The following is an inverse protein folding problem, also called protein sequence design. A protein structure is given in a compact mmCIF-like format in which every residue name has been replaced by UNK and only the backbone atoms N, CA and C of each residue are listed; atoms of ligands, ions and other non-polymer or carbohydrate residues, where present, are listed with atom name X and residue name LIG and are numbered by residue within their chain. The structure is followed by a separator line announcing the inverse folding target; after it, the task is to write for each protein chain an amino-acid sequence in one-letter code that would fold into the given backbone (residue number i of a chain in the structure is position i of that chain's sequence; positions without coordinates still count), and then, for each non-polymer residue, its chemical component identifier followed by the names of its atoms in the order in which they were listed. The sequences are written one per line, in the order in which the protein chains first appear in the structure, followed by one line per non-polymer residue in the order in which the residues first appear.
data_IF_034773726074
#
_entry.id   IF_034773726074
#
_cell.length_a   1.000
_cell.length_b   1.000
_cell.length_c   1.000
_cell.angle_alpha   90.00
_cell.angle_beta   90.00
_cell.angle_gamma   90.00
#
_symmetry.space_group_name_H-M   'P 1'
#
loop_
_entity.id
_entity.type
_entity.pdbx_description
1 polymer ?
#
# COMPACT_ATOMS: atom_id res chain seq x y z
N UNK A 1 -3.67 54.16 -36.50
CA UNK A 1 -2.65 54.12 -35.21
C UNK A 1 -2.09 52.51 -35.24
N UNK A 2 -0.64 53.18 -35.65
CA UNK A 2 0.60 51.40 -35.99
C UNK A 2 0.91 51.07 -34.78
N UNK A 3 0.91 49.83 -34.69
CA UNK A 3 1.49 49.69 -33.18
C UNK A 3 3.04 49.93 -33.27
N UNK A 4 3.36 50.51 -32.56
CA UNK A 4 4.76 50.05 -32.20
C UNK A 4 5.36 48.30 -31.88
N UNK A 5 5.84 47.77 -32.88
CA UNK A 5 6.68 46.55 -32.43
C UNK A 5 7.93 46.89 -31.34
N UNK A 6 7.29 46.57 -30.36
CA UNK A 6 8.67 46.49 -29.15
C UNK A 6 9.62 45.09 -30.26
N UNK A 7 11.04 45.84 -30.45
CA UNK A 7 11.49 44.37 -30.24
C UNK A 7 12.40 44.29 -28.86
N UNK A 8 12.38 42.51 -28.59
CA UNK A 8 12.76 42.11 -27.59
C UNK A 8 13.86 42.45 -27.44
N UNK A 9 14.93 42.79 -26.29
CA UNK A 9 16.24 42.56 -26.34
C UNK A 9 16.92 41.26 -26.09
N UNK A 10 17.98 41.57 -26.76
CA UNK A 10 18.80 40.12 -26.86
C UNK A 10 18.68 39.20 -24.89
N UNK A 11 18.76 39.95 -24.23
CA UNK A 11 18.70 39.36 -22.81
C UNK A 11 17.39 38.59 -22.62
N UNK A 12 16.42 39.18 -22.92
CA UNK A 12 14.66 38.73 -23.07
C UNK A 12 14.70 37.12 -23.54
N UNK A 13 15.43 37.29 -24.90
CA UNK A 13 15.51 36.37 -25.75
C UNK A 13 16.16 34.99 -25.56
N UNK A 14 17.23 35.14 -24.72
CA UNK A 14 17.67 34.03 -23.86
C UNK A 14 17.05 33.32 -22.63
N UNK A 15 16.54 34.65 -22.12
CA UNK A 15 15.32 34.29 -20.59
C UNK A 15 14.05 33.21 -21.10
N UNK A 16 13.24 33.68 -22.16
CA UNK A 16 12.08 32.96 -23.11
C UNK A 16 12.98 31.71 -23.05
N UNK A 17 13.87 31.56 -23.73
CA UNK A 17 14.31 30.03 -24.36
C UNK A 17 14.65 29.68 -22.93
N UNK A 18 14.91 29.50 -21.99
CA UNK A 18 14.95 28.97 -20.63
C UNK A 18 13.72 28.89 -20.21
N UNK A 19 13.11 29.72 -20.09
CA UNK A 19 11.96 29.92 -19.43
C UNK A 19 10.50 30.09 -19.68
N UNK A 20 9.67 29.19 -20.83
CA UNK A 20 9.05 29.41 -21.77
C UNK A 20 7.55 29.54 -21.17
N UNK A 21 6.73 30.85 -21.23
CA UNK A 21 5.83 31.12 -21.26
C UNK A 21 4.87 30.66 -21.89
N UNK A 22 3.67 29.91 -21.16
CA UNK A 22 3.25 29.42 -21.30
C UNK A 22 1.61 30.24 -21.19
N UNK A 23 1.16 30.61 -22.13
CA UNK A 23 -0.73 31.12 -21.79
C UNK A 23 -1.63 30.51 -21.97
N UNK A 24 -2.57 30.22 -20.79
CA UNK A 24 -3.91 29.14 -20.87
C UNK A 24 -5.07 30.52 -20.85
N UNK A 25 -5.88 29.87 -22.04
CA UNK A 25 -7.43 30.87 -22.32
C UNK A 25 -8.71 29.98 -21.38
N UNK A 26 -8.47 30.16 -20.43
CA UNK A 26 -9.80 29.37 -19.31
C UNK A 26 -11.08 30.82 -18.89
N UNK A 27 -11.97 29.69 -19.71
CA UNK A 27 -13.37 30.34 -19.45
C UNK A 27 -14.12 30.77 -18.10
N UNK A 28 -14.30 31.90 -17.93
CA UNK A 28 -14.22 32.65 -16.53
C UNK A 28 -15.05 32.03 -15.00
N UNK A 29 -15.70 30.85 -15.68
CA UNK A 29 -16.12 29.67 -14.52
C UNK A 29 -15.19 28.79 -13.70
N UNK A 30 -14.05 28.30 -15.22
CA UNK A 30 -13.09 27.63 -15.05
C UNK A 30 -11.82 28.40 -14.19
N UNK A 31 -11.86 29.58 -14.56
CA UNK A 31 -10.94 30.65 -13.51
C UNK A 31 -10.96 30.91 -12.41
N UNK A 32 -12.65 31.17 -11.95
CA UNK A 32 -13.27 31.06 -10.53
C UNK A 32 -12.99 29.88 -9.72
N UNK A 33 -13.26 28.81 -10.56
CA UNK A 33 -13.24 27.21 -9.79
C UNK A 33 -11.93 27.19 -9.10
N UNK A 34 -11.02 27.51 -10.63
CA UNK A 34 -9.04 27.17 -9.97
C UNK A 34 -8.60 28.52 -8.79
N UNK A 35 -9.43 29.45 -8.90
CA UNK A 35 -8.93 30.73 -7.33
C UNK A 35 -9.74 30.17 -6.20
N UNK A 36 -10.73 29.36 -6.57
CA UNK A 36 -11.28 28.65 -5.29
C UNK A 36 -9.89 27.63 -4.77
N UNK A 37 -9.92 26.63 -5.25
CA UNK A 37 -8.87 25.70 -4.95
C UNK A 37 -7.33 26.22 -4.15
N UNK A 38 -6.85 26.95 -5.15
CA UNK A 38 -6.16 27.93 -4.68
C UNK A 38 -5.98 28.73 -3.50
N UNK A 39 -6.90 29.41 -3.29
CA UNK A 39 -7.21 30.09 -1.80
C UNK A 39 -7.20 29.32 -0.52
N UNK A 40 -7.20 28.25 -0.65
CA UNK A 40 -6.75 27.33 0.38
C UNK A 40 -5.60 26.67 0.57
N UNK A 41 -4.69 26.94 -0.60
CA UNK A 41 -3.35 26.66 -0.12
C UNK A 41 -1.88 27.35 -0.02
N UNK A 42 -2.98 28.83 0.19
CA UNK A 42 -2.29 30.00 0.10
C UNK A 42 -0.86 30.31 -0.71
N UNK A 43 -0.94 30.01 -1.72
CA UNK A 43 0.02 29.76 -2.61
C UNK A 43 -0.53 30.59 -3.93
N UNK A 44 0.39 31.34 -4.89
CA UNK A 44 -0.05 32.31 -5.78
C UNK A 44 -0.63 31.38 -7.42
N UNK A 45 -1.69 31.41 -7.73
CA UNK A 45 -2.35 30.51 -8.96
C UNK A 45 -1.18 29.98 -9.56
N UNK A 46 -0.04 30.74 -10.21
CA UNK A 46 0.94 30.39 -11.13
C UNK A 46 1.82 29.52 -10.49
N UNK A 47 1.93 29.36 -9.47
CA UNK A 47 3.39 28.67 -8.93
C UNK A 47 2.25 27.10 -8.39
N UNK A 48 0.94 27.21 -7.99
CA UNK A 48 0.25 25.96 -8.01
C UNK A 48 -0.04 25.35 -9.12
N UNK A 49 -0.40 26.25 -10.65
CA UNK A 49 -0.31 25.45 -11.51
C UNK A 49 0.78 24.98 -11.71
N UNK A 50 1.86 25.50 -11.55
CA UNK A 50 3.28 24.94 -12.03
C UNK A 50 3.81 23.52 -10.83
N UNK A 51 3.33 23.87 -9.80
CA UNK A 51 3.38 22.80 -9.12
C UNK A 51 2.67 21.37 -9.17
N UNK A 52 1.34 21.84 -9.71
CA UNK A 52 0.17 20.83 -9.91
C UNK A 52 0.91 19.83 -11.49
N UNK A 53 1.22 20.97 -12.90
CA UNK A 53 2.07 19.85 -13.73
C UNK A 53 3.09 19.40 -13.43
N UNK A 54 3.95 19.77 -12.19
CA UNK A 54 4.91 18.88 -12.09
C UNK A 54 4.89 18.13 -10.94
N UNK A 55 3.38 17.35 -10.94
CA UNK A 55 3.08 16.18 -10.23
C UNK A 55 3.30 16.57 -8.78
N UNK A 56 3.60 17.60 -8.05
CA UNK A 56 3.93 17.95 -6.94
C UNK A 56 2.66 18.06 -5.64
N UNK A 57 1.54 18.78 -6.22
CA UNK A 57 0.13 18.92 -5.67
C UNK A 57 -0.19 17.48 -5.27
N UNK A 58 -0.51 16.84 -4.10
CA UNK A 58 -0.96 16.10 -3.87
C UNK A 58 -2.53 15.96 -4.43
N UNK A 59 -3.13 14.72 -4.45
CA UNK A 59 -4.32 14.89 -4.53
C UNK A 59 -5.06 14.35 -3.03
N UNK A 60 -5.34 15.17 -2.57
CA UNK A 60 -5.34 15.01 -0.61
C UNK A 60 -7.12 14.14 -1.17
N UNK A 61 -7.67 13.93 -1.87
CA UNK A 61 -8.78 12.97 -2.53
C UNK A 61 -8.37 11.06 -2.09
N UNK A 62 -7.31 11.23 -3.20
CA UNK A 62 -6.56 9.91 -3.96
C UNK A 62 -5.87 9.50 -2.25
N UNK A 63 -5.32 10.68 -1.92
CA UNK A 63 -4.62 10.45 -0.38
C UNK A 63 -5.46 9.41 0.67
N UNK A 64 -6.98 10.19 0.88
CA UNK A 64 -7.73 9.75 2.08
C UNK A 64 -8.33 8.33 1.61
N UNK A 65 -8.35 7.81 0.00
CA UNK A 65 -8.65 6.85 -0.50
C UNK A 65 -7.89 5.59 0.01
N UNK A 66 -6.85 6.16 -0.42
CA UNK A 66 -5.51 5.08 -0.41
C UNK A 66 -5.37 4.53 0.97
N UNK A 67 -5.56 6.10 2.33
CA UNK A 67 -5.63 5.32 3.68
C UNK A 67 -6.76 4.55 4.11
N UNK A 68 -7.96 4.93 3.53
CA UNK A 68 -9.22 4.29 3.70
C UNK A 68 -8.91 2.16 3.44
N UNK A 69 -8.74 2.25 2.17
CA UNK A 69 -7.98 1.20 1.74
C UNK A 69 -6.84 0.46 2.02
N UNK A 70 -5.44 0.81 2.87
CA UNK A 70 -4.43 0.45 3.64
C UNK A 70 -5.08 -0.25 5.29
N UNK A 71 -5.78 0.51 5.40
CA UNK A 71 -6.98 0.26 7.01
C UNK A 71 -7.67 -0.71 6.91
N UNK A 72 -8.36 -1.16 5.36
CA UNK A 72 -8.84 -2.29 5.29
C UNK A 72 -8.06 -3.62 5.17
N UNK A 73 -6.94 -3.31 4.32
CA UNK A 73 -6.17 -3.89 4.07
C UNK A 73 -5.22 -5.13 5.02
N UNK A 74 -4.62 -3.78 6.03
CA UNK A 74 -4.07 -3.81 7.26
C UNK A 74 -5.25 -4.90 8.55
N UNK A 75 -6.09 -4.65 8.21
CA UNK A 75 -7.58 -5.26 9.24
C UNK A 75 -7.73 -7.04 8.66
N UNK A 76 -7.24 -7.02 7.38
CA UNK A 76 -7.41 -8.76 6.42
C UNK A 76 -6.33 -9.11 6.63
N UNK A 77 -5.10 -8.14 6.82
CA UNK A 77 -4.34 -9.19 7.40
C UNK A 77 -3.98 -9.48 8.42
N UNK A 78 -4.52 -9.42 9.46
CA UNK A 78 -4.17 -9.61 11.03
C UNK A 78 -5.05 -10.57 11.15
N UNK A 79 -6.42 -10.84 10.61
CA UNK A 79 -7.30 -11.79 10.66
C UNK A 79 -6.50 -13.10 9.64
N UNK A 80 -5.76 -12.56 8.88
CA UNK A 80 -5.13 -13.87 8.31
C UNK A 80 -4.09 -14.24 8.95
N UNK A 81 -3.04 -14.49 9.87
CA UNK A 81 -1.86 -14.05 10.68
C UNK A 81 -2.84 -14.45 11.71
N UNK A 82 -3.97 -14.22 12.43
CA UNK A 82 -4.70 -14.93 13.26
C UNK A 82 -5.05 -16.62 12.68
N UNK A 83 -5.72 -16.53 11.65
CA UNK A 83 -5.93 -17.81 11.08
C UNK A 83 -4.76 -18.78 10.58
N UNK A 84 -3.70 -18.39 10.53
CA UNK A 84 -2.75 -18.88 10.11
C UNK A 84 -1.87 -19.80 11.35
N UNK A 85 -1.82 -18.63 12.46
CA UNK A 85 -1.33 -19.39 13.36
C UNK A 85 -1.67 -20.73 14.29
N UNK A 86 -2.92 -20.56 13.75
CA UNK A 86 -4.06 -21.65 14.22
C UNK A 86 -3.86 -22.93 13.22
N UNK A 87 -3.54 -23.18 12.44
CA UNK A 87 -3.12 -24.14 11.85
C UNK A 87 -2.20 -25.22 11.82
N UNK A 88 -1.90 -26.11 12.46
CA UNK A 88 -2.08 -27.49 12.18
C UNK A 88 -2.19 -28.44 13.63
N UNK A 89 -2.85 -28.89 13.82
CA UNK A 89 -3.66 -29.06 15.38
C UNK A 89 -4.05 -30.89 14.83
N UNK A 90 -3.54 -31.73 15.90
CA UNK A 90 -3.23 -33.54 16.03
C UNK A 90 -4.16 -33.46 17.86
N UNK A 91 -4.91 -34.02 17.12
CA UNK A 91 -5.92 -34.92 18.23
C UNK A 91 -5.81 -36.44 19.03
N UNK A 92 -5.19 -36.51 19.92
CA UNK A 92 -4.63 -37.64 20.77
C UNK A 92 -5.61 -38.17 22.23
N UNK A 93 -5.63 -39.15 22.11
CA UNK A 93 -6.43 -39.30 23.31
C UNK A 93 -4.75 -39.41 24.24
N UNK A 94 -5.40 -39.26 25.78
CA UNK A 94 -4.57 -39.26 27.07
C UNK A 94 -4.63 -40.25 27.72
N UNK A 95 -3.20 -41.37 27.97
CA UNK A 95 -2.91 -42.34 28.38
C UNK A 95 -3.69 -42.62 29.31
N UNK A 96 -3.86 -41.92 30.45
CA UNK A 96 -4.19 -42.31 31.89
C UNK A 96 -5.54 -41.92 31.66
N UNK A 97 -6.87 -41.36 31.75
CA UNK A 97 -7.64 -41.00 31.43
C UNK A 97 -8.82 -41.29 30.58
N UNK A 98 -8.30 -41.00 29.21
CA UNK A 98 -8.61 -41.75 27.68
C UNK A 98 -9.18 -40.40 27.13
N UNK A 99 -8.80 -39.10 27.64
CA UNK A 99 -9.73 -37.75 27.25
C UNK A 99 -8.74 -37.52 25.89
N UNK A 100 -9.65 -36.94 24.55
CA UNK A 100 -9.14 -35.72 23.66
C UNK A 100 -8.00 -35.31 24.08
N UNK A 101 -6.95 -34.76 24.03
CA UNK A 101 -6.04 -34.15 23.85
C UNK A 101 -5.47 -33.27 22.45
N UNK A 102 -5.67 -31.95 22.61
CA UNK A 102 -5.11 -31.10 21.19
C UNK A 102 -4.05 -30.50 20.91
N UNK A 103 -2.99 -30.82 20.20
CA UNK A 103 -1.51 -30.28 20.06
C UNK A 103 -1.68 -29.29 18.89
N UNK A 104 -0.88 -28.17 18.89
CA UNK A 104 -0.33 -27.73 18.03
C UNK A 104 0.72 -26.63 17.83
N UNK A 105 1.03 -26.18 16.69
CA UNK A 105 2.68 -24.93 16.96
C UNK A 105 2.68 -24.35 17.71
N UNK A 106 1.34 -23.74 18.22
CA UNK A 106 1.39 -22.18 19.69
C UNK A 106 1.79 -23.08 20.42
N UNK A 107 1.82 -24.48 20.97
CA UNK A 107 1.82 -24.66 22.21
C UNK A 107 3.01 -24.68 23.19
N UNK A 108 3.14 -24.23 24.17
CA UNK A 108 4.54 -23.96 25.11
C UNK A 108 5.68 -24.84 24.60
N UNK A 109 5.26 -26.13 24.35
CA UNK A 109 6.47 -27.63 24.49
C UNK A 109 6.09 -27.97 23.25
N UNK A 110 5.91 -26.97 22.08
CA UNK A 110 5.86 -27.95 20.47
C UNK A 110 7.12 -28.42 20.24
N UNK A 111 7.95 -27.76 20.13
CA UNK A 111 9.29 -27.84 19.53
C UNK A 111 10.70 -28.80 20.46
N UNK A 112 10.07 -29.05 22.26
CA UNK A 112 10.59 -29.44 22.96
C UNK A 112 10.59 -31.22 23.00
N UNK A 113 9.20 -31.03 23.38
CA UNK A 113 8.62 -32.72 23.97
C UNK A 113 7.56 -33.15 22.85
N UNK A 114 6.73 -32.09 22.55
CA UNK A 114 5.09 -33.10 21.49
C UNK A 114 5.77 -33.33 20.26
N UNK A 115 6.10 -32.27 19.15
CA UNK A 115 6.26 -32.65 17.90
C UNK A 115 7.48 -34.09 17.78
N UNK A 116 8.75 -34.09 18.45
CA UNK A 116 9.75 -34.92 19.03
C UNK A 116 8.34 -36.57 19.07
N UNK A 117 7.90 -36.65 19.92
CA UNK A 117 7.11 -37.83 20.39
C UNK A 117 6.02 -38.40 19.19
N UNK A 118 5.10 -36.62 18.46
CA UNK A 118 4.42 -37.24 17.31
C UNK A 118 5.08 -38.03 16.81
N UNK A 119 6.94 -37.28 15.89
CA UNK A 119 7.45 -37.69 14.60
C UNK A 119 7.74 -39.16 15.29
N UNK A 120 8.17 -39.48 16.35
CA UNK A 120 8.50 -40.63 16.92
C UNK A 120 7.09 -41.78 16.65
N UNK A 121 6.06 -41.28 17.38
CA UNK A 121 5.23 -42.24 16.96
C UNK A 121 4.22 -42.27 15.74
N UNK A 122 5.12 -41.70 14.94
CA UNK A 122 4.74 -41.81 13.01
C UNK A 122 5.28 -42.72 12.26
N UNK A 123 7.24 -42.93 13.11
CA UNK A 123 7.89 -43.06 12.36
C UNK A 123 8.17 -44.47 11.63
N UNK A 124 7.10 -45.17 11.81
CA UNK A 124 6.72 -46.02 10.83
C UNK A 124 5.76 -45.60 9.43
N UNK A 125 4.82 -44.62 10.00
CA UNK A 125 4.22 -44.10 9.05
C UNK A 125 4.47 -43.64 8.16
N UNK A 126 4.21 -43.93 6.51
CA UNK A 126 4.19 -43.51 5.88
C UNK A 126 3.01 -43.13 4.90
N UNK A 127 3.36 -41.90 4.24
CA UNK A 127 2.06 -41.60 2.96
C UNK A 127 2.39 -42.76 1.84
N UNK A 128 1.27 -43.30 1.31
CA UNK A 128 1.27 -43.93 0.56
C UNK A 128 1.71 -43.91 -0.74
N UNK A 129 2.28 -42.42 -1.01
CA UNK A 129 3.02 -42.38 -2.31
C UNK A 129 4.31 -43.13 -1.61
N UNK A 130 4.86 -43.51 -0.81
CA UNK A 130 6.04 -42.50 0.05
C UNK A 130 6.57 -44.31 -0.15
N UNK A 131 5.38 -45.40 0.45
CA UNK A 131 5.41 -46.81 0.85
C UNK A 131 5.57 -47.60 -0.82
N UNK A 132 5.72 -46.85 -1.78
CA UNK A 132 5.46 -48.11 -2.75
C UNK A 132 7.00 -47.12 -3.29
N UNK A 133 8.02 -46.99 -2.61
CA UNK A 133 9.02 -46.41 -3.24
C UNK A 133 10.23 -46.97 -2.96
N UNK A 134 10.45 -48.14 -2.06
CA UNK A 134 10.55 -48.88 -1.14
C UNK A 134 11.13 -49.92 -2.58
#
# INVERSE_FOLDING_TARGET
MAKKKTKLFPSQIRYLEKNPIISFRLKKEEKEKLEEIVKNTNSPVSKWVSDFVRGKVENEEEKLELLEENKVLEKANEILRTKIENVIRFKVPCSVCGKDMILGPSDENWDSVIYPRLKNAFKDGCHGPCANKS
#
